data_IF_071350694388
#
_entry.id   IF_071350694388
#
_cell.length_a   1.000
_cell.length_b   1.000
_cell.length_c   1.000
_cell.angle_alpha   90.00
_cell.angle_beta   90.00
_cell.angle_gamma   90.00
#
_symmetry.space_group_name_H-M   'P 1'
#
loop_
_entity.id
_entity.type
_entity.pdbx_description
1 polymer ?
#
# COMPACT_ATOMS: atom_id res chain seq x y z
N UNK A 1 -1.16 18.51 -0.44
CA UNK A 1 -0.10 18.25 -2.12
C UNK A 1 0.84 17.28 -1.15
N UNK A 2 0.87 16.15 -1.22
CA UNK A 2 2.43 14.67 -1.13
C UNK A 2 3.67 15.20 -1.72
N UNK A 3 4.80 15.36 -1.19
CA UNK A 3 5.90 15.51 -1.50
C UNK A 3 6.45 14.86 -1.66
N UNK A 4 6.96 14.70 -3.13
CA UNK A 4 8.36 13.61 -3.41
C UNK A 4 7.46 11.93 -3.33
N UNK A 5 8.15 11.22 -2.39
CA UNK A 5 8.15 9.81 -2.32
C UNK A 5 6.87 9.38 -1.02
N UNK A 6 6.75 10.43 -0.34
CA UNK A 6 5.11 10.57 0.24
C UNK A 6 4.02 10.16 -0.82
N UNK A 7 4.11 10.39 -1.98
CA UNK A 7 2.88 10.11 -2.52
C UNK A 7 3.10 8.43 -3.46
N UNK A 8 3.97 7.74 -3.07
CA UNK A 8 3.69 6.38 -3.98
C UNK A 8 2.67 5.81 -3.38
N UNK A 9 2.10 6.15 -2.10
CA UNK A 9 0.93 5.16 -1.12
C UNK A 9 -0.36 5.72 -2.46
N UNK A 10 -0.97 7.33 -2.50
CA UNK A 10 -1.60 7.13 -3.33
C UNK A 10 -1.54 7.19 -5.23
N UNK A 11 -0.38 6.93 -5.42
CA UNK A 11 -0.32 6.35 -6.72
C UNK A 11 -0.09 5.13 -7.08
N UNK A 12 0.08 4.08 -6.29
CA UNK A 12 -0.44 3.04 -5.78
C UNK A 12 -1.74 3.03 -6.20
N UNK A 13 -2.71 3.30 -5.26
CA UNK A 13 -3.89 3.28 -5.39
C UNK A 13 -4.85 3.78 -6.59
N UNK A 14 -4.13 4.39 -7.27
CA UNK A 14 -4.31 4.94 -8.50
C UNK A 14 -4.45 4.05 -9.69
N UNK A 15 -3.23 3.57 -9.81
CA UNK A 15 -2.56 2.27 -10.37
C UNK A 15 -3.91 1.15 -10.26
N UNK A 16 -3.93 0.73 -9.11
CA UNK A 16 -4.90 -0.45 -8.94
C UNK A 16 -6.29 0.13 -9.20
N UNK A 17 -6.70 1.37 -9.20
CA UNK A 17 -7.93 1.80 -9.50
C UNK A 17 -8.62 2.15 -11.21
N UNK A 18 -6.97 2.31 -11.82
CA UNK A 18 -7.33 2.66 -13.03
C UNK A 18 -7.36 1.52 -13.97
N UNK A 19 -6.62 0.55 -13.63
CA UNK A 19 -6.19 -0.70 -14.21
C UNK A 19 -6.75 -1.80 -13.86
N UNK A 20 -7.49 -2.06 -12.50
CA UNK A 20 -7.95 -2.86 -12.47
C UNK A 20 -10.26 -2.96 -11.51
N UNK A 21 -11.01 -3.49 -11.83
CA UNK A 21 -12.07 -3.76 -11.43
C UNK A 21 -12.19 -4.67 -10.48
N UNK A 22 -12.73 -4.50 -9.12
CA UNK A 22 -13.21 -5.44 -8.06
C UNK A 22 -14.63 -5.77 -8.06
N UNK A 23 -15.01 -6.89 -7.13
CA UNK A 23 -16.45 -6.57 -6.39
C UNK A 23 -16.73 -5.99 -6.07
N UNK A 24 -18.39 -5.49 -5.89
CA UNK A 24 -18.80 -4.33 -5.69
C UNK A 24 -18.96 -4.24 -3.88
N UNK A 25 -18.56 -5.51 -2.87
CA UNK A 25 -18.11 -5.07 -1.69
C UNK A 25 -16.56 -4.47 -1.58
N UNK A 26 -15.25 -4.08 -2.68
CA UNK A 26 -14.44 -3.83 -2.55
C UNK A 26 -14.18 -2.58 -2.83
N UNK A 27 -13.60 -1.16 -2.08
CA UNK A 27 -13.40 0.21 -2.35
C UNK A 27 -11.82 0.25 -2.03
N UNK A 28 -11.30 1.31 -3.66
CA UNK A 28 -10.36 1.66 -3.55
C UNK A 28 -10.19 3.10 -3.17
N UNK A 29 -9.63 3.61 -1.70
CA UNK A 29 -9.47 4.73 -1.54
C UNK A 29 -8.08 5.48 -1.58
N UNK A 30 -8.00 6.64 -2.15
CA UNK A 30 -6.63 7.54 -1.55
C UNK A 30 -7.20 8.27 -0.49
N UNK A 31 -7.04 7.95 1.25
CA UNK A 31 -6.90 8.22 1.66
C UNK A 31 -5.83 9.72 2.28
N UNK A 32 -4.84 10.07 1.26
CA UNK A 32 -3.83 10.98 1.51
C UNK A 32 -3.27 11.35 3.18
N UNK A 33 -3.95 12.39 3.17
CA UNK A 33 -3.22 12.56 5.13
C UNK A 33 -4.39 12.43 5.66
N UNK A 34 -5.50 11.90 5.91
CA UNK A 34 -6.36 12.28 6.60
C UNK A 34 -6.41 11.74 8.23
N UNK A 35 -5.30 11.03 8.54
CA UNK A 35 -5.09 10.94 9.87
C UNK A 35 -5.87 9.74 10.32
N UNK A 36 -6.61 11.14 12.08
CA UNK A 36 -7.93 10.04 12.55
C UNK A 36 -8.83 9.95 11.43
N UNK A 37 -9.23 11.34 10.31
CA UNK A 37 -10.06 11.30 9.76
C UNK A 37 -10.61 10.10 9.19
N UNK A 38 -9.41 9.28 9.16
CA UNK A 38 -9.70 7.89 8.54
C UNK A 38 -10.71 6.92 9.14
N UNK A 39 -10.85 6.72 10.52
CA UNK A 39 -11.60 6.36 11.21
C UNK A 39 -13.44 5.60 10.57
N UNK A 40 -14.02 6.64 10.40
CA UNK A 40 -14.79 6.56 9.49
C UNK A 40 -15.18 5.58 8.51
N UNK A 41 -14.01 5.36 7.58
CA UNK A 41 -13.66 4.40 6.58
C UNK A 41 -13.40 2.48 7.22
N UNK A 42 -13.26 2.81 8.62
CA UNK A 42 -12.68 1.38 9.34
C UNK A 42 -13.93 0.20 9.43
N UNK A 43 -15.34 1.31 9.62
CA UNK A 43 -16.08 0.38 10.26
C UNK A 43 -16.87 -0.14 9.75
N UNK A 44 -16.99 -1.77 9.89
CA UNK A 44 -17.70 -3.03 8.92
C UNK A 44 -16.58 -3.83 8.42
N UNK A 45 -15.52 -3.05 8.24
CA UNK A 45 -14.39 -3.26 7.22
C UNK A 45 -13.71 -5.07 7.64
N UNK A 46 -14.09 -6.12 6.75
CA UNK A 46 -13.42 -7.12 7.38
C UNK A 46 -12.26 -7.52 7.35
N UNK A 47 -11.28 -6.77 6.00
CA UNK A 47 -9.82 -6.73 5.27
C UNK A 47 -9.53 -5.29 4.81
N UNK A 48 -8.31 -4.61 5.51
CA UNK A 48 -8.33 -3.24 4.98
C UNK A 48 -6.52 -3.23 4.67
N UNK A 49 -6.26 -3.82 3.12
CA UNK A 49 -5.04 -3.68 2.53
C UNK A 49 -4.85 -2.04 2.43
N UNK A 50 -3.18 -1.65 3.12
CA UNK A 50 -3.03 -0.25 2.92
C UNK A 50 -2.04 0.03 2.20
N UNK A 51 -1.50 0.86 1.47
CA UNK A 51 -0.24 0.86 0.76
C UNK A 51 0.18 2.76 1.08
N UNK A 52 1.82 2.82 1.70
CA UNK A 52 2.16 3.52 1.95
C UNK A 52 3.62 3.86 1.83
N UNK A 53 3.98 5.21 1.89
CA UNK A 53 5.71 5.29 1.94
C UNK A 53 6.30 4.78 3.40
N UNK A 54 7.40 4.32 3.27
CA UNK A 54 8.29 3.85 4.85
C UNK A 54 9.64 4.11 4.79
N UNK A 55 9.70 4.54 5.71
CA UNK A 55 10.84 4.96 6.00
C UNK A 55 11.86 4.49 7.43
N UNK A 56 13.64 4.77 7.68
CA UNK A 56 13.90 3.99 8.50
C UNK A 56 14.21 2.89 8.67
N UNK A 57 13.72 1.92 7.77
CA UNK A 57 14.00 0.47 7.54
C UNK A 57 15.35 0.12 7.44
N UNK A 58 16.23 0.53 6.83
CA UNK A 58 17.59 0.25 7.01
C UNK A 58 17.32 -0.40 5.08
N UNK A 59 16.25 -0.58 4.13
CA UNK A 59 16.41 -1.52 3.27
C UNK A 59 16.99 -0.05 2.30
N UNK A 60 17.08 -0.66 0.85
CA UNK A 60 17.44 0.53 0.12
C UNK A 60 16.36 1.64 -0.62
N UNK A 61 15.77 2.13 -1.16
CA UNK A 61 15.09 3.47 -2.06
C UNK A 61 14.21 2.03 -3.20
N UNK A 62 12.97 2.03 -2.90
CA UNK A 62 12.28 1.31 -3.89
C UNK A 62 12.27 -0.15 -3.30
N UNK A 63 12.55 -0.95 -2.43
CA UNK A 63 12.10 -1.53 -1.84
C UNK A 63 10.62 -2.16 -1.08
N UNK A 64 9.81 -3.10 -1.58
CA UNK A 64 8.61 -3.06 -1.13
C UNK A 64 8.51 -4.55 -0.11
N UNK A 65 7.64 -3.33 1.24
CA UNK A 65 7.90 -4.56 2.04
C UNK A 65 6.20 -4.89 2.15
N UNK A 66 6.25 -6.06 3.02
CA UNK A 66 4.85 -6.15 3.63
C UNK A 66 4.85 -6.55 4.84
N UNK A 67 4.04 -5.68 5.28
CA UNK A 67 3.91 -5.58 7.16
C UNK A 67 2.72 -6.24 7.56
N UNK A 68 2.68 -7.18 8.13
CA UNK A 68 1.58 -8.18 8.38
C UNK A 68 1.13 -7.38 9.75
N UNK A 69 0.01 -8.29 10.08
CA UNK A 69 -0.91 -7.80 11.61
C UNK A 69 -0.34 -7.96 12.37
N UNK A 70 0.49 -8.89 13.23
CA UNK A 70 1.96 -9.35 13.49
C UNK A 70 2.34 -7.81 13.91
N UNK A 71 3.30 -7.42 12.65
CA UNK A 71 4.31 -6.37 12.76
C UNK A 71 3.56 -5.38 13.29
N UNK A 72 2.16 -5.06 12.64
CA UNK A 72 1.61 -3.77 13.79
C UNK A 72 1.55 -3.78 14.74
N UNK A 73 1.08 -5.39 15.80
CA UNK A 73 0.71 -5.42 17.71
C UNK A 73 2.40 -4.81 17.80
N UNK A 74 3.64 -5.47 17.05
CA UNK A 74 4.94 -5.62 18.08
C UNK A 74 5.65 -4.02 17.82
N UNK A 75 4.83 -2.74 16.72
CA UNK A 75 5.39 -1.86 17.37
C UNK A 75 6.95 -1.61 16.63
N UNK A 76 6.72 -2.67 16.00
CA UNK A 76 8.41 -2.68 15.39
C UNK A 76 8.94 -2.16 13.93
N UNK A 77 7.58 -1.67 13.65
CA UNK A 77 7.38 -0.84 11.66
C UNK A 77 6.97 -0.06 11.88
N UNK A 78 7.70 1.23 11.12
CA UNK A 78 7.20 1.97 10.13
C UNK A 78 7.32 3.46 10.95
N UNK A 79 8.11 4.24 10.92
CA UNK A 79 8.15 5.13 11.08
C UNK A 79 7.46 5.87 9.72
N UNK A 80 5.75 5.92 9.78
CA UNK A 80 5.55 6.43 8.68
C UNK A 80 5.61 8.00 8.74
N UNK A 81 5.88 8.80 8.05
CA UNK A 81 6.20 10.60 7.82
C UNK A 81 4.93 11.38 8.28
N UNK A 82 3.84 10.57 8.46
CA UNK A 82 2.75 11.58 8.91
C UNK A 82 2.70 12.19 10.01
N UNK A 83 2.26 13.27 10.96
CA UNK A 83 2.36 13.52 11.88
C UNK A 83 1.35 12.47 12.63
N UNK A 84 0.31 12.20 12.18
CA UNK A 84 -0.39 11.06 12.76
C UNK A 84 -0.20 9.32 12.36
N UNK A 85 0.74 8.54 12.86
CA UNK A 85 0.59 7.40 12.62
C UNK A 85 -0.08 6.36 12.65
N UNK A 86 -0.27 5.27 11.49
CA UNK A 86 -1.22 4.80 11.56
C UNK A 86 -1.77 3.47 12.19
N UNK A 87 -0.67 3.48 12.94
CA UNK A 87 -0.95 2.46 14.36
C UNK A 87 -1.77 2.99 15.09
N UNK A 88 -1.36 4.70 15.14
CA UNK A 88 -2.65 5.51 16.63
C UNK A 88 -3.95 5.68 16.10
N UNK A 89 -3.90 5.52 14.86
CA UNK A 89 -5.15 5.65 13.87
C UNK A 89 -6.11 4.41 13.98
N UNK A 90 -5.59 2.84 14.12
CA UNK A 90 -5.88 1.53 14.40
C UNK A 90 -6.08 1.61 15.80
N UNK A 91 -4.92 1.98 16.40
CA UNK A 91 -5.55 1.91 17.82
C UNK A 91 -6.48 2.73 18.45
N UNK A 92 -6.67 4.09 18.03
CA UNK A 92 -8.00 4.93 18.37
C UNK A 92 -9.34 4.27 17.87
N UNK A 93 -9.27 3.73 16.66
CA UNK A 93 -10.33 3.00 16.40
C UNK A 93 -10.87 1.67 16.80
N UNK A 94 -9.52 0.83 17.81
CA UNK A 94 -9.64 -0.22 18.84
C UNK A 94 -10.43 0.01 20.08
N UNK A 95 -10.06 1.99 20.24
CA UNK A 95 -11.01 2.10 21.65
C UNK A 95 -12.84 2.08 21.33
N UNK A 96 -13.23 2.64 20.43
CA UNK A 96 -14.62 2.38 20.07
C UNK A 96 -14.76 1.57 19.17
N UNK A 97 -14.63 0.13 18.82
CA UNK A 97 -14.52 -1.29 18.29
C UNK A 97 -14.92 -0.69 16.69
N UNK A 98 -14.43 -0.34 16.05
CA UNK A 98 -14.57 0.71 14.64
C UNK A 98 -13.24 -0.10 13.62
N UNK A 99 -12.37 -0.74 14.69
CA UNK A 99 -10.82 -1.40 14.13
C UNK A 99 -11.58 -2.53 12.93
N UNK A 100 -10.53 -2.77 11.63
CA UNK A 100 -11.10 -3.17 11.00
C UNK A 100 -10.67 -5.00 11.63
N UNK A 101 -11.24 -5.67 10.79
CA UNK A 101 -11.13 -7.24 11.38
C UNK A 101 -9.37 -7.93 10.92
N UNK A 102 -8.76 -7.40 10.17
CA UNK A 102 -7.42 -7.82 9.50
C UNK A 102 -6.93 -6.15 9.15
N UNK A 103 -6.16 -5.83 8.89
CA UNK A 103 -5.08 -5.35 8.69
C UNK A 103 -3.30 -5.74 8.00
N UNK A 104 -3.18 -5.36 6.65
CA UNK A 104 -1.99 -5.52 6.11
C UNK A 104 -1.55 -3.79 5.70
N UNK A 105 -0.38 -3.95 5.17
CA UNK A 105 0.28 -2.43 4.75
C UNK A 105 1.41 -3.67 3.41
N UNK A 106 1.35 -3.07 2.51
CA UNK A 106 2.57 -2.80 1.45
C UNK A 106 3.14 -1.09 1.67
N UNK A 107 4.44 -1.79 2.30
CA UNK A 107 5.35 -0.02 2.32
C UNK A 107 6.33 -0.23 0.91
N UNK A 108 6.65 1.07 0.45
CA UNK A 108 7.40 1.19 0.34
C UNK A 108 9.01 1.91 0.54
N UNK A 109 9.48 1.79 0.64
CA UNK A 109 10.99 2.14 1.28
C UNK A 109 11.28 3.72 -0.03
N UNK A 110 11.11 4.66 1.16
CA UNK A 110 11.55 6.01 0.27
C UNK A 110 12.80 6.11 0.06
N UNK A 111 13.53 7.07 -0.76
CA UNK A 111 15.03 7.84 -0.53
C UNK A 111 14.80 8.86 0.24
N UNK A 112 14.05 9.83 -0.09
CA UNK A 112 14.22 11.20 0.68
C UNK A 112 12.89 11.64 0.98
N UNK A 113 13.11 12.00 2.32
CA UNK A 113 11.57 12.65 3.35
C UNK A 113 11.31 14.62 3.13
N UNK A 114 12.80 14.79 2.40
CA UNK A 114 12.28 16.26 2.59
C UNK A 114 13.43 16.83 1.51
N UNK A 115 13.21 17.03 0.40
CA UNK A 115 13.78 17.52 -0.76
C UNK A 115 14.18 19.13 -0.13
N UNK A 116 15.07 19.62 -0.49
CA UNK A 116 15.72 20.87 -0.56
C UNK A 116 14.38 22.33 -1.17
N UNK A 117 14.31 21.56 -2.56
CA UNK A 117 12.95 21.91 -3.26
C UNK A 117 11.88 21.33 -3.01
N UNK A 118 10.52 22.52 -3.28
CA UNK A 118 9.42 21.36 -3.62
C UNK A 118 9.13 21.17 -5.01
N UNK A 119 9.74 19.27 -4.64
CA UNK A 119 9.55 18.71 -6.34
C UNK A 119 8.51 17.88 -6.15
N UNK A 120 7.60 17.81 -7.11
CA UNK A 120 6.64 17.15 -7.90
C UNK A 120 7.17 15.87 -8.37
N UNK A 121 6.57 14.42 -7.60
CA UNK A 121 6.68 12.91 -8.20
C UNK A 121 8.01 12.55 -7.72
N UNK A 122 7.74 11.21 -7.73
CA UNK A 122 8.29 9.79 -7.13
C UNK A 122 9.78 9.73 -7.68
N UNK A 123 10.57 9.61 -7.20
CA UNK A 123 12.25 9.19 -7.05
C UNK A 123 11.95 8.24 -8.09
N UNK A 124 12.82 8.22 -9.11
CA UNK A 124 13.26 6.91 -10.08
C UNK A 124 13.50 5.86 -9.61
N UNK A 125 13.91 5.52 -8.78
CA UNK A 125 13.78 4.04 -7.29
C UNK A 125 12.47 4.25 -7.13
N UNK A 126 11.81 4.66 -6.08
CA UNK A 126 10.54 4.80 -5.79
C UNK A 126 9.34 4.46 -6.79
N UNK A 127 9.43 4.92 -8.19
CA UNK A 127 8.57 5.00 -9.39
C UNK A 127 9.00 3.57 -9.79
N UNK A 128 9.72 3.23 -10.14
CA UNK A 128 10.42 1.65 -10.68
C UNK A 128 9.83 0.51 -9.92
N UNK A 129 9.30 0.91 -8.57
CA UNK A 129 8.88 -0.07 -7.60
C UNK A 129 7.27 -0.28 -7.97
N UNK A 130 6.63 0.97 -8.15
CA UNK A 130 5.32 0.62 -8.15
C UNK A 130 4.67 0.04 -8.88
N UNK A 131 4.64 -0.99 -9.98
CA UNK A 131 4.42 -1.99 -10.77
C UNK A 131 4.87 -3.35 -9.49
N UNK A 132 5.97 -3.30 -9.03
CA UNK A 132 6.17 -4.25 -7.73
C UNK A 132 5.46 -4.35 -6.53
N UNK A 133 4.78 -2.96 -6.42
CA UNK A 133 4.21 -3.15 -5.13
C UNK A 133 2.26 -3.16 -5.47
N UNK A 134 2.36 -3.01 -6.86
CA UNK A 134 0.85 -3.28 -7.14
C UNK A 134 0.69 -4.32 -7.33
N UNK A 135 1.65 -5.13 -7.89
CA UNK A 135 1.53 -7.06 -7.80
C UNK A 135 1.85 -7.50 -6.28
N UNK A 136 2.38 -6.98 -5.29
CA UNK A 136 2.39 -7.14 -4.06
C UNK A 136 0.95 -7.07 -3.63
N UNK A 137 0.48 -5.89 -3.47
CA UNK A 137 -1.16 -5.70 -3.26
C UNK A 137 -2.29 -6.75 -3.86
N UNK A 138 -2.27 -6.54 -5.42
CA UNK A 138 -3.04 -7.35 -5.47
C UNK A 138 -3.08 -9.12 -5.08
N UNK A 139 -1.96 -9.45 -5.03
CA UNK A 139 -1.43 -10.82 -4.49
C UNK A 139 -2.29 -10.89 -2.94
N UNK A 140 -1.73 -9.97 -2.26
CA UNK A 140 -2.98 -10.12 -0.53
C UNK A 140 -3.87 -10.34 -0.77
N UNK A 141 -5.09 -9.24 -1.89
CA UNK A 141 -6.11 -9.58 -2.11
C UNK A 141 -6.52 -11.06 -2.40
N UNK A 142 -5.94 -11.21 -3.61
CA UNK A 142 -5.99 -12.71 -3.90
C UNK A 142 -5.98 -13.96 -2.85
N UNK A 143 -5.07 -13.42 -1.68
CA UNK A 143 -4.62 -14.37 -0.70
C UNK A 143 -5.76 -14.09 0.29
N UNK A 144 -6.80 -13.00 0.30
CA UNK A 144 -8.15 -12.95 0.76
C UNK A 144 -9.27 -13.61 0.15
N UNK A 145 -9.27 -13.92 -0.73
CA UNK A 145 -10.45 -14.07 -1.65
C UNK A 145 -10.67 -13.06 -3.11
N UNK A 146 -9.95 -11.75 -2.80
CA UNK A 146 -10.60 -10.72 -3.58
C UNK A 146 -10.14 -10.79 -4.74
N UNK A 147 -10.75 -11.54 -6.14
CA UNK A 147 -10.27 -10.86 -7.19
C UNK A 147 -9.99 -9.65 -8.17
N UNK A 148 -9.14 -9.12 -8.84
CA UNK A 148 -8.68 -8.55 -9.58
C UNK A 148 -9.01 -8.45 -10.95
N UNK A 149 -9.88 -8.29 -11.67
CA UNK A 149 -9.76 -7.66 -12.91
C UNK A 149 -9.07 -7.17 -13.88
N UNK A 150 -8.88 -7.19 -15.15
CA UNK A 150 -7.52 -6.10 -15.47
C UNK A 150 -8.51 -5.34 -16.39
N UNK A 151 -8.76 -3.81 -16.68
CA UNK A 151 -9.89 -3.75 -17.30
C UNK A 151 -9.09 -3.35 -18.99
N UNK A 152 -9.98 -4.12 -19.95
CA UNK A 152 -10.05 -4.19 -21.39
C UNK A 152 -9.30 -2.94 -21.88
N UNK A 153 -8.06 -3.32 -22.44
CA UNK A 153 -7.32 -1.97 -23.37
C UNK A 153 -6.25 -1.77 -22.73
N UNK A 154 -6.12 -1.67 -21.30
CA UNK A 154 -4.76 -1.54 -20.51
C UNK A 154 -3.76 -2.16 -20.43
N UNK A 155 -3.63 -2.75 -21.90
CA UNK A 155 -2.03 -3.66 -21.77
C UNK A 155 -1.41 -2.86 -22.51
N UNK A 156 -0.59 -2.68 -21.43
CA UNK A 156 0.92 -1.80 -21.47
C UNK A 156 2.10 -2.13 -20.80
N UNK A 157 3.33 -1.63 -21.04
CA UNK A 157 4.81 -2.54 -20.26
C UNK A 157 4.37 -2.74 -18.78
N UNK A 158 3.68 -1.18 -18.04
CA UNK A 158 3.44 -1.46 -16.62
C UNK A 158 2.59 -2.64 -16.66
N UNK A 159 1.67 -3.46 -16.78
CA UNK A 159 0.65 -4.65 -16.35
C UNK A 159 2.01 -5.91 -16.85
N UNK A 160 2.66 -5.51 -17.61
CA UNK A 160 3.61 -6.93 -17.94
C UNK A 160 4.50 -6.68 -16.81
N UNK A 161 5.04 -5.44 -16.29
CA UNK A 161 5.65 -5.87 -15.08
C UNK A 161 5.03 -6.50 -14.08
N UNK A 162 3.84 -5.80 -13.68
CA UNK A 162 2.85 -6.47 -12.46
C UNK A 162 2.23 -8.24 -12.85
N UNK A 163 2.48 -8.48 -14.24
CA UNK A 163 1.76 -10.37 -14.12
C UNK A 163 3.12 -10.79 -13.84
N UNK A 164 4.89 -10.61 -14.36
CA UNK A 164 5.73 -10.68 -14.06
C UNK A 164 5.90 -10.93 -12.41
N UNK A 165 5.67 -10.23 -11.75
CA UNK A 165 6.09 -9.76 -10.37
C UNK A 165 4.99 -10.55 -9.60
N UNK A 166 3.80 -10.74 -10.14
CA UNK A 166 2.70 -11.26 -9.21
C UNK A 166 3.58 -13.50 -9.79
N UNK A 167 3.29 -13.66 -10.74
CA UNK A 167 3.97 -15.00 -10.68
C UNK A 167 5.06 -15.55 -10.17
N UNK A 168 6.22 -14.60 -10.06
CA UNK A 168 7.40 -14.57 -9.24
C UNK A 168 7.04 -15.04 -7.56
N UNK A 169 6.08 -13.84 -7.05
CA UNK A 169 5.53 -14.19 -5.68
C UNK A 169 5.15 -15.87 -5.40
N UNK A 170 4.26 -15.97 -6.28
CA UNK A 170 3.14 -17.13 -6.58
C UNK A 170 4.29 -18.43 -6.51
N UNK A 171 5.17 -18.41 -7.05
CA UNK A 171 6.42 -19.69 -7.23
C UNK A 171 6.67 -19.83 -6.20
N UNK A 172 7.06 -18.58 -5.21
CA UNK A 172 7.84 -18.18 -4.21
C UNK A 172 7.34 -18.98 -2.89
N UNK A 173 5.81 -18.93 -2.82
CA UNK A 173 5.00 -19.37 -1.91
C UNK A 173 4.74 -20.78 -2.11
N UNK A 174 4.71 -21.50 -3.40
CA UNK A 174 4.36 -22.66 -3.59
C UNK A 174 6.22 -23.67 -2.66
N UNK A 175 7.05 -22.92 -2.75
CA UNK A 175 7.99 -23.44 -2.36
C UNK A 175 8.81 -23.25 -0.89
N UNK A 176 7.73 -22.50 -0.29
CA UNK A 176 7.99 -22.06 1.22
C UNK A 176 7.56 -22.39 2.52
#
# INVERSE_FOLDING_TARGET
>A
MLMRDEGVGPRIAEEIRTRFTFPDDVEVIDAGTMGLGMMHLFRGVEYMLITDAIDGTGYVPGTVVRISPEDFAANQVVHSLHDIRLVDVLNAASLIDAQPKMTECIGVQIADIAPEEFDVGLTPEVERAVPRAVAAALTLLEEQGIEATEVPGADDEFLGIVRAARAEMRERREHA
#
